data_IF_199878645144
#
_entry.id   IF_199878645144
#
_cell.length_a   1.000
_cell.length_b   1.000
_cell.length_c   1.000
_cell.angle_alpha   90.00
_cell.angle_beta   90.00
_cell.angle_gamma   90.00
#
_symmetry.space_group_name_H-M   'P 1'
#
loop_
_entity.id
_entity.type
_entity.pdbx_description
1 polymer ?
#
# COMPACT_ATOMS: atom_id res chain seq x y z
N UNK A 1 18.72 5.53 -16.86
CA UNK A 1 18.90 7.41 -17.13
C UNK A 1 18.50 8.35 -16.19
N UNK A 2 19.61 7.80 -15.08
CA UNK A 2 19.64 9.12 -13.94
C UNK A 2 21.04 9.40 -13.87
N UNK A 3 21.98 8.31 -14.10
CA UNK A 3 23.69 9.12 -14.16
C UNK A 3 23.82 9.49 -15.57
N UNK A 4 23.24 9.23 -17.07
CA UNK A 4 22.98 9.58 -18.28
C UNK A 4 22.98 11.45 -18.33
N UNK A 5 22.12 11.60 -17.64
CA UNK A 5 21.50 13.28 -17.49
C UNK A 5 22.80 13.98 -17.18
N UNK A 6 23.13 13.48 -15.81
CA UNK A 6 24.17 14.64 -15.08
C UNK A 6 25.78 14.85 -16.08
N UNK A 7 25.23 13.32 -16.96
CA UNK A 7 27.42 13.57 -17.93
C UNK A 7 27.13 14.49 -19.15
N UNK A 8 25.60 14.44 -19.58
CA UNK A 8 25.59 15.44 -20.89
C UNK A 8 25.27 16.65 -20.42
N UNK A 9 25.22 17.29 -18.93
CA UNK A 9 25.09 18.71 -18.92
C UNK A 9 26.61 19.28 -18.93
N UNK A 10 27.34 18.56 -18.54
CA UNK A 10 28.95 18.97 -18.79
C UNK A 10 29.65 18.88 -19.95
N UNK A 11 29.17 18.96 -21.01
CA UNK A 11 29.61 19.13 -22.31
C UNK A 11 28.95 19.58 -23.68
N UNK A 12 28.06 20.23 -23.11
CA UNK A 12 27.39 21.36 -23.72
C UNK A 12 27.55 23.08 -23.80
N UNK A 13 29.09 23.49 -23.73
CA UNK A 13 28.89 24.78 -23.26
C UNK A 13 29.00 25.12 -25.51
N UNK A 14 28.43 25.72 -25.89
CA UNK A 14 28.30 26.58 -26.87
C UNK A 14 26.91 26.37 -28.11
N UNK A 15 25.79 26.94 -27.91
CA UNK A 15 25.52 27.39 -28.94
C UNK A 15 23.40 27.76 -28.22
N UNK A 16 22.93 28.81 -28.39
CA UNK A 16 21.40 29.24 -28.29
C UNK A 16 20.32 28.90 -28.78
N UNK A 17 19.39 28.71 -27.90
CA UNK A 17 18.17 28.37 -28.32
C UNK A 17 17.08 28.33 -27.29
N UNK A 18 16.14 29.63 -26.97
CA UNK A 18 14.89 29.40 -26.08
C UNK A 18 14.05 28.66 -26.33
N UNK A 19 14.06 28.16 -25.11
CA UNK A 19 12.06 27.90 -25.36
C UNK A 19 11.96 27.08 -23.97
N UNK A 20 11.01 27.68 -23.48
CA UNK A 20 9.93 28.01 -22.13
C UNK A 20 10.24 26.76 -21.09
N UNK A 21 9.96 26.74 -19.59
CA UNK A 21 9.94 25.83 -18.67
C UNK A 21 8.46 26.18 -18.64
N UNK A 22 8.12 25.10 -18.15
CA UNK A 22 6.56 24.95 -17.59
C UNK A 22 7.07 24.17 -15.89
N UNK A 23 6.83 25.05 -14.85
CA UNK A 23 6.96 24.89 -13.68
C UNK A 23 6.11 23.14 -13.07
N UNK A 24 7.04 22.26 -12.82
CA UNK A 24 6.33 21.43 -11.99
C UNK A 24 7.17 21.49 -10.66
N UNK A 25 5.84 20.83 -9.51
CA UNK A 25 6.75 21.27 -8.13
C UNK A 25 7.38 20.61 -7.62
N UNK A 26 8.26 20.72 -6.18
CA UNK A 26 9.27 19.96 -5.74
C UNK A 26 8.73 19.07 -4.95
N UNK A 27 7.37 18.99 -4.40
CA UNK A 27 6.74 18.20 -3.26
C UNK A 27 6.86 16.76 -3.33
N UNK A 28 7.24 16.51 -4.39
CA UNK A 28 6.89 14.83 -4.84
C UNK A 28 8.73 14.11 -4.71
N UNK A 29 9.42 14.92 -5.05
CA UNK A 29 10.99 14.17 -4.55
C UNK A 29 11.25 14.44 -3.18
N UNK A 30 10.81 15.06 -1.97
CA UNK A 30 11.03 15.37 -0.29
C UNK A 30 9.85 13.93 0.10
N UNK A 31 9.03 13.77 -0.48
CA UNK A 31 8.04 12.70 0.11
C UNK A 31 8.66 11.04 -0.11
N UNK A 32 9.38 10.86 -1.31
CA UNK A 32 10.32 9.55 -1.67
C UNK A 32 11.57 9.54 -0.58
N UNK A 33 12.11 11.23 -0.15
CA UNK A 33 12.97 11.03 0.67
C UNK A 33 12.61 10.41 2.04
N UNK A 34 11.48 10.55 2.71
CA UNK A 34 11.02 10.50 4.11
C UNK A 34 10.33 9.13 4.02
N UNK A 35 9.74 8.41 2.82
CA UNK A 35 9.42 6.88 2.93
C UNK A 35 10.61 6.29 2.78
N UNK A 36 11.58 6.58 2.27
CA UNK A 36 13.43 5.99 2.37
C UNK A 36 13.61 6.05 3.67
N UNK A 37 13.27 7.13 4.56
CA UNK A 37 13.21 6.99 5.85
C UNK A 37 12.78 5.92 7.14
N UNK A 38 11.57 5.21 6.54
CA UNK A 38 10.11 4.82 7.65
C UNK A 38 10.95 3.51 7.01
N UNK A 39 11.22 3.04 6.17
CA UNK A 39 12.28 1.12 5.66
C UNK A 39 13.64 1.16 6.50
N UNK A 40 13.47 0.02 7.09
CA UNK A 40 14.35 0.21 8.09
C UNK A 40 16.07 0.29 7.38
N UNK A 41 16.97 0.66 7.47
CA UNK A 41 17.75 0.56 6.61
C UNK A 41 18.62 -0.48 6.70
N UNK A 42 18.77 -1.19 7.87
CA UNK A 42 18.98 -2.83 8.05
C UNK A 42 18.59 -3.46 7.19
N UNK A 43 17.42 -3.23 6.81
CA UNK A 43 16.34 -4.61 5.76
C UNK A 43 16.98 -4.42 4.54
N UNK A 44 17.11 -2.85 4.35
CA UNK A 44 17.77 -2.56 2.69
C UNK A 44 19.22 -3.00 3.16
N UNK A 45 20.22 -3.20 4.01
CA UNK A 45 21.72 -3.40 3.46
C UNK A 45 21.44 -4.99 3.62
N UNK A 46 20.97 -6.08 4.69
CA UNK A 46 20.81 -7.24 5.17
C UNK A 46 20.35 -7.89 3.61
N UNK A 47 19.45 -7.05 2.98
CA UNK A 47 19.13 -7.52 1.80
C UNK A 47 20.51 -7.56 0.41
N UNK A 48 20.87 -6.33 0.43
CA UNK A 48 22.23 -5.87 -0.01
C UNK A 48 23.07 -6.58 -0.24
N UNK A 49 23.73 -7.13 1.21
CA UNK A 49 24.76 -8.04 1.58
C UNK A 49 24.30 -9.46 1.24
N UNK A 50 22.82 -9.88 1.04
CA UNK A 50 22.71 -11.40 0.56
C UNK A 50 22.86 -11.65 -0.88
N UNK A 51 22.05 -10.61 -1.72
CA UNK A 51 22.84 -9.81 -3.31
C UNK A 51 23.92 -10.08 -3.54
N UNK A 52 25.26 -8.88 -2.88
CA UNK A 52 26.43 -9.30 -2.81
C UNK A 52 27.30 -10.30 -2.38
N UNK A 53 26.66 -11.37 -1.74
CA UNK A 53 27.41 -12.10 -1.51
C UNK A 53 27.03 -13.40 -2.85
N UNK A 54 25.99 -13.28 -3.23
CA UNK A 54 25.73 -14.33 -4.53
C UNK A 54 26.31 -13.40 -5.98
N UNK A 55 26.67 -12.09 -5.97
CA UNK A 55 27.73 -11.66 -6.84
C UNK A 55 29.07 -12.10 -6.90
N UNK A 56 29.88 -12.26 -5.42
CA UNK A 56 31.26 -12.45 -4.95
C UNK A 56 31.18 -14.08 -5.75
N UNK A 57 30.22 -14.75 -5.54
CA UNK A 57 30.46 -16.26 -5.70
C UNK A 57 29.96 -15.81 -7.20
N UNK A 58 29.74 -15.43 -8.05
CA UNK A 58 29.88 -15.46 -9.61
C UNK A 58 31.24 -15.09 -10.14
N UNK A 59 32.13 -14.11 -9.44
CA UNK A 59 33.28 -13.66 -10.12
C UNK A 59 34.88 -14.58 -9.56
N UNK A 60 34.36 -15.38 -8.67
CA UNK A 60 35.47 -15.89 -8.32
C UNK A 60 35.84 -17.01 -8.49
N UNK A 61 35.26 -17.84 -10.10
CA UNK A 61 35.96 -18.62 -11.13
C UNK A 61 36.32 -18.46 -11.98
N UNK A 62 37.34 -18.52 -12.31
CA UNK A 62 37.98 -18.76 -13.39
C UNK A 62 38.76 -20.23 -14.02
N UNK A 63 38.80 -20.77 -14.64
CA UNK A 63 38.46 -22.52 -15.41
C UNK A 63 40.00 -22.83 -14.81
N UNK A 64 40.32 -24.34 -15.03
CA UNK A 64 39.83 -24.96 -16.21
C UNK A 64 38.76 -25.98 -16.53
N UNK A 65 38.31 -26.17 -18.27
CA UNK A 65 37.03 -27.10 -18.70
C UNK A 65 37.86 -28.79 -18.27
N UNK A 66 36.84 -30.15 -17.97
CA UNK A 66 36.21 -30.08 -18.93
C UNK A 66 34.89 -30.80 -18.86
N UNK A 67 34.34 -31.67 -19.84
CA UNK A 67 33.08 -32.35 -19.91
C UNK A 67 31.65 -32.25 -19.78
N UNK A 68 30.93 -32.12 -20.74
CA UNK A 68 29.30 -32.31 -20.51
C UNK A 68 28.66 -32.91 -19.73
N UNK A 69 28.06 -32.35 -19.11
CA UNK A 69 26.95 -32.57 -17.92
C UNK A 69 26.03 -31.83 -18.03
N UNK A 70 24.57 -32.29 -18.13
CA UNK A 70 23.20 -31.44 -18.17
C UNK A 70 23.63 -30.04 -17.17
N UNK A 71 22.70 -29.16 -17.59
CA UNK A 71 22.18 -28.21 -17.21
C UNK A 71 20.77 -28.68 -16.29
N UNK A 72 20.91 -29.51 -15.02
CA UNK A 72 19.89 -29.52 -14.12
C UNK A 72 20.25 -28.35 -12.93
N UNK A 73 18.66 -28.17 -13.15
CA UNK A 73 18.27 -26.96 -11.85
C UNK A 73 17.96 -25.35 -12.36
N UNK A 74 17.01 -25.06 -12.68
CA UNK A 74 16.01 -23.96 -12.30
C UNK A 74 14.32 -23.63 -12.54
N UNK A 75 14.41 -24.54 -14.10
CA UNK A 75 12.92 -24.30 -14.18
C UNK A 75 11.47 -25.52 -13.84
N UNK A 76 11.44 -25.45 -12.04
CA UNK A 76 11.05 -26.51 -11.78
C UNK A 76 9.69 -25.71 -10.53
N UNK A 77 10.14 -24.71 -10.52
CA UNK A 77 8.87 -23.77 -9.29
C UNK A 77 8.10 -22.88 -10.47
N UNK A 78 8.65 -22.23 -11.44
CA UNK A 78 7.04 -21.70 -12.45
C UNK A 78 6.32 -21.97 -12.40
N UNK A 79 4.49 -21.34 -12.06
CA UNK A 79 3.34 -21.36 -12.37
C UNK A 79 3.43 -21.81 -13.99
N UNK A 80 2.84 -22.68 -13.91
CA UNK A 80 1.88 -22.82 -15.56
C UNK A 80 0.93 -23.31 -15.73
N UNK A 81 0.16 -22.48 -16.90
CA UNK A 81 -1.19 -22.67 -16.91
C UNK A 81 -1.38 -21.92 -17.73
N UNK A 82 -3.09 -22.55 -18.35
CA UNK A 82 -3.29 -22.57 -20.27
C UNK A 82 -4.18 -21.02 -20.05
N UNK A 83 -4.30 -20.46 -18.33
CA UNK A 83 -5.08 -19.14 -18.12
C UNK A 83 -4.32 -17.96 -19.27
N UNK A 84 -5.38 -16.94 -19.30
CA UNK A 84 -5.28 -15.75 -20.39
C UNK A 84 -4.17 -14.82 -19.52
N UNK A 85 -4.92 -15.17 -18.29
CA UNK A 85 -3.47 -14.39 -17.37
C UNK A 85 -2.15 -14.79 -16.97
N UNK A 86 -2.01 -15.84 -17.13
CA UNK A 86 -0.44 -16.47 -17.33
C UNK A 86 0.42 -16.11 -18.64
N UNK A 87 -0.35 -16.88 -19.24
CA UNK A 87 -0.09 -16.19 -21.38
C UNK A 87 0.44 -14.93 -21.01
N UNK A 88 -0.20 -13.99 -21.02
CA UNK A 88 0.05 -12.74 -21.12
C UNK A 88 1.06 -11.97 -20.19
N UNK A 89 1.15 -12.60 -18.74
CA UNK A 89 2.32 -12.34 -17.50
C UNK A 89 3.58 -12.49 -18.16
N UNK A 90 3.69 -14.13 -18.81
CA UNK A 90 4.88 -14.32 -19.67
C UNK A 90 5.29 -13.70 -20.65
N UNK A 91 4.47 -13.62 -21.67
CA UNK A 91 4.73 -12.73 -23.08
C UNK A 91 5.35 -11.40 -22.60
N UNK A 92 4.33 -10.81 -21.50
CA UNK A 92 5.01 -9.13 -21.12
C UNK A 92 6.29 -9.35 -20.45
N UNK A 93 6.73 -10.79 -20.39
CA UNK A 93 8.25 -11.03 -18.85
C UNK A 93 8.00 -10.85 -17.72
N UNK A 94 6.83 -11.45 -17.08
CA UNK A 94 6.54 -11.61 -15.93
C UNK A 94 6.38 -12.65 -15.45
N UNK A 95 7.19 -13.55 -14.93
CA UNK A 95 7.43 -14.88 -14.87
C UNK A 95 7.30 -15.44 -13.16
N UNK A 96 5.46 -15.83 -13.19
CA UNK A 96 5.23 -16.50 -12.16
C UNK A 96 5.80 -17.53 -11.27
N UNK A 97 5.45 -17.60 -10.06
CA UNK A 97 6.34 -18.89 -9.27
C UNK A 97 5.32 -19.55 -8.48
N UNK A 98 5.43 -20.37 -8.20
CA UNK A 98 4.70 -20.84 -7.54
C UNK A 98 4.13 -21.02 -5.78
N UNK A 99 4.78 -19.77 -5.49
CA UNK A 99 4.77 -19.16 -4.05
C UNK A 99 5.66 -20.05 -3.08
N UNK A 100 6.88 -20.47 -3.61
CA UNK A 100 8.14 -21.01 -2.86
C UNK A 100 9.48 -20.20 -3.36
N UNK A 101 9.75 -19.21 -4.68
CA UNK A 101 10.47 -18.11 -4.76
C UNK A 101 9.46 -17.11 -4.91
N UNK A 102 10.38 -15.81 -5.45
CA UNK A 102 9.50 -14.34 -5.72
C UNK A 102 9.71 -14.48 -6.86
N UNK A 103 8.38 -13.50 -7.73
CA UNK A 103 8.23 -13.55 -8.99
C UNK A 103 9.47 -13.13 -9.65
N UNK A 104 10.32 -13.03 -11.04
CA UNK A 104 10.92 -12.98 -11.60
C UNK A 104 10.48 -11.67 -12.94
N UNK A 105 11.11 -10.14 -13.10
CA UNK A 105 10.64 -10.11 -14.00
C UNK A 105 11.98 -10.27 -15.24
N UNK A 106 11.49 -10.24 -16.65
CA UNK A 106 12.65 -10.53 -17.52
C UNK A 106 12.85 -9.28 -17.93
N UNK A 107 12.03 -8.25 -17.46
CA UNK A 107 12.53 -6.95 -17.91
C UNK A 107 12.14 -5.35 -16.97
N UNK A 108 12.70 -4.65 -16.98
CA UNK A 108 12.03 -2.72 -16.44
C UNK A 108 10.64 -3.38 -16.24
N UNK A 109 10.05 -2.91 -14.91
CA UNK A 109 8.95 -3.39 -14.99
C UNK A 109 7.63 -2.00 -15.36
N UNK A 110 8.25 -1.08 -16.05
CA UNK A 110 7.87 -0.20 -17.25
C UNK A 110 7.37 -0.40 -17.98
N UNK A 111 8.47 -1.44 -18.68
CA UNK A 111 7.89 -2.66 -19.83
C UNK A 111 7.64 -3.18 -20.18
N UNK A 112 7.48 -3.91 -18.50
CA UNK A 112 6.42 -5.23 -18.25
C UNK A 112 4.96 -4.65 -18.31
N UNK A 113 5.06 -3.76 -17.52
CA UNK A 113 3.20 -2.94 -17.81
C UNK A 113 3.18 -2.38 -19.13
N UNK A 114 3.87 -1.70 -20.24
CA UNK A 114 4.14 -1.89 -21.32
C UNK A 114 3.07 -2.97 -22.31
N UNK A 115 4.20 -3.78 -22.31
CA UNK A 115 3.76 -5.13 -23.04
C UNK A 115 2.47 -5.71 -22.50
N UNK A 116 2.68 -5.69 -21.30
CA UNK A 116 1.44 -6.57 -20.79
C UNK A 116 0.25 -5.32 -21.54
N UNK A 117 -0.21 -4.06 -21.35
CA UNK A 117 -1.05 -3.08 -22.16
C UNK A 117 -1.17 -3.57 -23.55
N UNK A 118 -0.32 -3.63 -24.15
CA UNK A 118 -0.04 -3.59 -25.28
C UNK A 118 -0.74 -5.49 -25.92
N UNK A 119 -0.51 -6.45 -25.09
CA UNK A 119 -0.64 -7.35 -25.45
C UNK A 119 -2.30 -8.10 -25.16
N UNK A 120 -2.65 -6.79 -23.94
CA UNK A 120 -4.36 -7.10 -23.63
C UNK A 120 -4.61 -6.63 -25.02
N UNK A 121 -4.66 -5.19 -25.65
CA UNK A 121 -4.76 -4.10 -26.30
C UNK A 121 -5.17 -5.19 -27.71
N UNK A 122 -4.04 -6.14 -28.38
CA UNK A 122 -4.48 -6.99 -29.02
C UNK A 122 -5.13 -8.01 -28.89
N UNK A 123 -5.29 -8.36 -28.03
CA UNK A 123 -6.22 -10.07 -28.14
C UNK A 123 -7.69 -9.22 -28.10
N UNK A 124 -7.88 -7.97 -27.64
CA UNK A 124 -9.38 -7.16 -28.24
C UNK A 124 -10.45 -7.86 -27.96
N UNK A 125 -10.97 -8.05 -26.67
CA UNK A 125 -12.70 -8.42 -26.45
C UNK A 125 -13.20 -7.70 -25.45
N UNK A 126 -14.32 -7.92 -25.23
CA UNK A 126 -14.90 -7.27 -23.78
C UNK A 126 -14.73 -8.33 -22.50
N UNK A 127 -14.60 -9.50 -22.80
CA UNK A 127 -13.79 -10.30 -22.16
C UNK A 127 -13.16 -10.85 -21.23
N UNK A 128 -12.16 -9.90 -22.09
CA UNK A 128 -10.53 -10.07 -21.54
C UNK A 128 -10.02 -9.87 -20.65
N UNK A 129 -10.70 -8.42 -20.30
CA UNK A 129 -10.34 -8.18 -18.51
C UNK A 129 -10.72 -8.89 -17.86
N UNK A 130 -12.19 -9.51 -17.74
CA UNK A 130 -12.79 -10.64 -17.03
C UNK A 130 -11.97 -11.72 -16.90
N UNK A 131 -11.71 -12.23 -18.03
CA UNK A 131 -11.29 -13.69 -17.62
C UNK A 131 -9.57 -13.66 -17.23
N UNK A 132 -8.59 -12.34 -17.41
CA UNK A 132 -7.70 -12.24 -16.65
C UNK A 132 -7.81 -11.77 -15.60
N UNK A 133 -8.54 -11.37 -14.86
CA UNK A 133 -9.44 -11.50 -13.50
C UNK A 133 -9.21 -12.59 -12.73
N UNK A 134 -10.28 -13.43 -13.74
CA UNK A 134 -10.78 -14.80 -13.35
C UNK A 134 -9.24 -15.22 -13.04
N UNK A 135 -8.70 -15.05 -14.10
CA UNK A 135 -6.91 -16.42 -13.88
C UNK A 135 -5.97 -15.51 -12.54
N UNK A 136 -6.06 -14.16 -12.31
CA UNK A 136 -5.56 -13.68 -11.47
C UNK A 136 -6.27 -14.37 -9.77
N UNK A 137 -6.96 -13.95 -9.80
CA UNK A 137 -8.03 -15.03 -9.08
C UNK A 137 -7.46 -16.58 -8.51
N UNK A 138 -7.85 -17.21 -9.05
CA UNK A 138 -7.19 -18.49 -9.68
C UNK A 138 -5.86 -18.58 -9.10
N UNK A 139 -5.06 -17.99 -9.32
CA UNK A 139 -3.11 -17.74 -9.27
C UNK A 139 -3.26 -17.33 -7.71
N UNK A 140 -4.06 -16.16 -7.17
CA UNK A 140 -3.91 -15.85 -6.17
C UNK A 140 -4.30 -16.28 -4.81
N UNK A 141 -5.71 -17.75 -5.45
CA UNK A 141 -6.49 -18.47 -3.95
C UNK A 141 -5.01 -19.46 -2.97
N UNK A 142 -3.57 -19.87 -3.86
CA UNK A 142 -3.15 -20.24 -3.33
C UNK A 142 -2.10 -18.95 -2.57
N UNK A 143 -2.46 -19.42 -0.88
CA UNK A 143 -1.68 -18.25 0.12
C UNK A 143 -0.26 -18.04 0.22
N UNK A 144 0.52 -19.23 -0.47
CA UNK A 144 2.16 -18.87 -0.66
C UNK A 144 2.19 -17.79 -2.01
N UNK A 145 1.57 -18.20 -3.04
CA UNK A 145 1.92 -17.40 -4.40
C UNK A 145 1.27 -16.01 -4.04
N UNK A 146 -0.10 -16.06 -3.54
CA UNK A 146 -0.76 -14.55 -2.65
C UNK A 146 0.72 -13.97 -2.31
N UNK A 147 1.21 -14.51 -1.10
CA UNK A 147 2.45 -14.05 -0.45
C UNK A 147 3.38 -13.09 -1.28
N UNK A 148 3.93 -13.98 -1.80
CA UNK A 148 5.13 -13.90 -3.06
C UNK A 148 5.23 -12.69 -3.84
N UNK A 149 3.49 -12.57 -4.33
CA UNK A 149 3.09 -11.46 -5.06
C UNK A 149 2.88 -10.25 -4.64
N UNK A 150 2.76 -10.37 -3.61
CA UNK A 150 2.64 -9.03 -2.40
C UNK A 150 3.95 -8.66 -2.02
N UNK A 151 5.42 -8.84 -2.00
CA UNK A 151 6.42 -8.86 -2.08
C UNK A 151 7.17 -7.77 -3.42
N UNK A 152 8.17 -7.80 -3.42
CA UNK A 152 9.32 -6.96 -4.37
C UNK A 152 9.37 -8.17 -5.14
N UNK A 153 9.28 -7.73 -6.29
CA UNK A 153 9.91 -8.56 -7.18
C UNK A 153 11.19 -8.82 -7.68
N UNK A 154 11.72 -9.97 -8.26
CA UNK A 154 13.25 -10.15 -8.43
C UNK A 154 13.92 -9.69 -9.79
N UNK A 155 14.68 -8.87 -10.35
CA UNK A 155 14.94 -9.20 -11.51
C UNK A 155 15.74 -10.09 -12.12
N UNK A 156 15.43 -10.78 -13.05
CA UNK A 156 16.66 -11.59 -13.81
C UNK A 156 17.99 -11.08 -13.63
N UNK A 157 19.17 -11.51 -13.38
CA UNK A 157 20.07 -11.53 -13.47
C UNK A 157 20.76 -11.29 -14.94
N UNK A 158 20.57 -11.79 -16.06
CA UNK A 158 20.39 -11.41 -17.49
C UNK A 158 19.75 -10.24 -17.88
N UNK A 159 18.76 -9.75 -17.44
CA UNK A 159 18.06 -8.25 -17.91
C UNK A 159 19.35 -7.00 -17.50
N UNK A 160 20.14 -6.55 -18.56
CA UNK A 160 20.57 -5.49 -18.76
C UNK A 160 19.86 -4.23 -18.71
N UNK A 161 18.36 -4.30 -18.71
CA UNK A 161 17.40 -2.79 -18.77
C UNK A 161 17.26 -2.49 -17.29
N UNK A 162 16.76 -3.36 -16.58
CA UNK A 162 16.68 -3.01 -15.20
C UNK A 162 17.70 -1.94 -14.20
N UNK A 163 16.78 -1.13 -13.92
CA UNK A 163 17.31 -0.26 -12.71
C UNK A 163 17.59 -0.86 -11.78
N UNK A 164 16.93 -1.74 -11.31
CA UNK A 164 17.43 -2.04 -9.87
C UNK A 164 17.40 -3.72 -9.23
N UNK A 165 17.62 -4.48 -9.19
CA UNK A 165 17.97 -6.39 -8.64
C UNK A 165 16.25 -6.56 -7.97
N UNK A 166 16.04 -5.68 -7.45
CA UNK A 166 14.47 -5.69 -6.71
C UNK A 166 13.67 -4.39 -7.89
N UNK A 167 12.49 -4.90 -7.72
CA UNK A 167 11.42 -3.79 -8.29
C UNK A 167 10.14 -4.28 -7.88
N UNK A 168 9.27 -3.55 -8.16
CA UNK A 168 7.45 -3.54 -7.40
C UNK A 168 7.40 -4.96 -7.44
N UNK A 169 6.18 -4.99 -6.38
CA UNK A 169 5.79 -6.56 -6.22
C UNK A 169 4.90 -7.07 -7.44
N UNK A 170 4.86 -7.88 -7.70
CA UNK A 170 3.78 -8.31 -9.03
C UNK A 170 2.94 -7.59 -8.97
N UNK A 171 2.17 -7.51 -7.95
CA UNK A 171 0.50 -6.85 -7.52
C UNK A 171 0.73 -5.25 -7.94
N UNK A 172 1.67 -4.93 -7.84
CA UNK A 172 2.20 -3.34 -8.26
C UNK A 172 1.94 -3.20 -9.19
N UNK A 173 2.89 -3.75 -10.19
CA UNK A 173 3.27 -3.69 -11.71
C UNK A 173 1.88 -4.14 -12.45
N UNK A 174 1.31 -5.04 -11.62
CA UNK A 174 -0.08 -5.60 -12.95
C UNK A 174 -1.29 -4.13 -12.39
N UNK A 175 -1.08 -3.52 -10.97
CA UNK A 175 -2.06 -2.37 -11.00
C UNK A 175 -1.49 -1.00 -11.61
N UNK A 176 -0.29 -1.02 -12.33
CA UNK A 176 -0.02 0.08 -13.51
C UNK A 176 -0.55 -0.56 -14.52
N UNK A 177 -1.09 -1.03 -14.65
CA UNK A 177 -1.89 -0.98 -15.90
C UNK A 177 -3.52 -0.97 -15.98
N UNK A 178 -3.44 0.30 -16.43
CA UNK A 178 -5.12 1.08 -16.64
C UNK A 178 -6.32 -0.10 -16.99
N UNK A 179 -5.83 -0.77 -17.56
CA UNK A 179 -6.91 -1.74 -18.56
C UNK A 179 -7.63 -2.70 -17.42
N UNK A 180 -6.81 -3.08 -16.69
CA UNK A 180 -7.35 -3.89 -15.72
C UNK A 180 -7.17 -3.60 -14.30
N UNK A 181 -6.87 -2.37 -13.95
CA UNK A 181 -6.79 -1.83 -12.58
C UNK A 181 -8.01 -2.36 -11.64
N UNK A 182 -8.97 -1.51 -12.41
CA UNK A 182 -10.00 -1.73 -11.18
C UNK A 182 -10.61 -3.27 -11.34
N UNK A 183 -10.68 -4.23 -11.77
CA UNK A 183 -11.09 -5.32 -11.78
C UNK A 183 -10.35 -6.32 -10.71
N UNK A 184 -8.88 -5.86 -11.12
CA UNK A 184 -7.98 -6.27 -9.99
C UNK A 184 -7.69 -6.01 -8.54
N UNK A 185 -8.22 -4.44 -8.28
CA UNK A 185 -8.50 -3.94 -6.90
C UNK A 185 -9.83 -4.81 -6.32
N UNK A 186 -10.92 -4.78 -7.10
CA UNK A 186 -12.07 -5.60 -6.67
C UNK A 186 -11.67 -6.62 -6.34
N UNK A 187 -11.04 -7.69 -7.06
CA UNK A 187 -10.30 -8.88 -6.37
C UNK A 187 -9.80 -8.98 -5.21
N UNK A 188 -8.89 -7.91 -5.17
CA UNK A 188 -7.88 -7.92 -3.70
C UNK A 188 -8.66 -7.17 -3.21
N UNK A 189 -9.76 -6.69 -2.82
CA UNK A 189 -10.49 -6.02 -1.54
C UNK A 189 -11.26 -7.36 -1.14
N UNK A 190 -11.87 -8.01 -1.90
CA UNK A 190 -12.28 -9.31 -1.95
C UNK A 190 -11.45 -10.35 -0.90
N UNK A 191 -10.62 -10.15 -1.39
CA UNK A 191 -9.46 -11.42 -0.17
C UNK A 191 -9.47 -10.52 1.36
N UNK A 192 -9.64 -9.39 1.81
CA UNK A 192 -9.49 -8.83 2.58
C UNK A 192 -10.29 -9.59 3.79
N UNK A 193 -11.61 -9.50 3.62
CA UNK A 193 -12.51 -10.38 4.58
C UNK A 193 -12.11 -11.55 5.17
N UNK A 194 -11.26 -12.49 4.38
CA UNK A 194 -10.49 -13.63 4.60
C UNK A 194 -9.47 -13.75 5.78
N UNK A 195 -9.04 -12.78 6.01
CA UNK A 195 -8.03 -12.88 7.05
C UNK A 195 -8.93 -12.65 8.44
N UNK A 196 -9.34 -13.93 8.99
CA UNK A 196 -9.79 -13.39 10.22
C UNK A 196 -9.03 -14.28 11.03
N UNK A 197 -8.30 -13.22 12.35
CA UNK A 197 -6.96 -13.08 13.03
C UNK A 197 -5.76 -13.64 12.90
N UNK A 198 -4.85 -14.04 13.83
CA UNK A 198 -3.38 -13.47 13.69
C UNK A 198 -2.76 -14.68 12.79
N UNK A 199 -3.22 -15.99 12.70
CA UNK A 199 -2.81 -16.96 12.21
C UNK A 199 -2.95 -16.65 10.42
N UNK A 200 -3.90 -16.12 10.10
CA UNK A 200 -4.43 -15.76 8.59
C UNK A 200 -3.76 -14.26 8.42
N UNK A 201 -3.61 -13.57 8.91
CA UNK A 201 -3.28 -12.26 8.85
C UNK A 201 -1.66 -11.87 8.54
N UNK A 202 -0.99 -13.27 8.99
CA UNK A 202 0.59 -12.80 9.70
C UNK A 202 1.14 -14.16 9.03
N UNK A 203 2.45 -13.49 8.30
CA UNK A 203 3.05 -14.43 8.08
C UNK A 203 4.67 -13.95 8.42
N UNK A 204 5.00 -14.99 8.72
CA UNK A 204 7.16 -15.01 8.43
C UNK A 204 7.49 -14.63 7.35
N UNK A 205 8.50 -13.82 6.88
CA UNK A 205 9.11 -13.21 6.57
C UNK A 205 10.16 -13.25 6.67
N UNK A 206 11.63 -13.71 6.46
CA UNK A 206 12.74 -13.75 7.06
C UNK A 206 12.97 -13.24 8.54
N UNK A 207 12.13 -14.16 9.46
CA UNK A 207 12.04 -13.95 10.80
C UNK A 207 11.48 -12.78 11.26
N UNK A 208 11.06 -11.59 10.48
CA UNK A 208 9.71 -11.18 11.00
C UNK A 208 8.00 -11.48 10.65
N UNK A 209 7.38 -11.04 11.56
CA UNK A 209 5.93 -11.16 11.57
C UNK A 209 5.62 -10.15 10.46
N UNK A 210 4.74 -10.39 9.38
CA UNK A 210 4.12 -9.21 8.49
C UNK A 210 2.73 -9.54 8.24
N UNK A 211 2.12 -8.96 8.17
CA UNK A 211 0.41 -8.09 8.49
C UNK A 211 0.09 -8.44 7.23
N UNK A 212 -0.37 -9.26 6.48
CA UNK A 212 -1.00 -9.63 5.26
C UNK A 212 -1.66 -8.45 5.10
N UNK A 213 -2.80 -8.10 5.60
CA UNK A 213 -3.49 -6.90 5.27
C UNK A 213 -2.93 -5.92 4.70
N UNK A 214 -2.56 -5.33 5.80
CA UNK A 214 -1.43 -4.10 5.76
C UNK A 214 -0.91 -4.00 4.50
N UNK A 215 0.00 -5.44 4.05
CA UNK A 215 0.80 -5.39 3.08
C UNK A 215 -0.12 -5.58 1.51
N UNK A 216 -1.03 -5.80 1.42
CA UNK A 216 -2.02 -5.76 0.27
C UNK A 216 -2.66 -4.45 0.15
N UNK A 217 -3.17 -3.72 1.16
CA UNK A 217 -3.43 -2.54 1.46
C UNK A 217 -2.43 -1.40 0.43
N UNK A 218 -0.83 -1.83 0.86
CA UNK A 218 0.15 -0.78 0.74
C UNK A 218 0.16 -1.22 -0.66
N UNK A 219 -0.05 -1.68 -1.12
CA UNK A 219 -0.78 -1.97 -3.06
C UNK A 219 -0.93 -1.25 -3.53
N UNK A 220 -1.91 -0.69 -3.11
CA UNK A 220 -2.80 0.43 -3.68
C UNK A 220 -2.32 2.10 -3.23
N UNK A 221 -1.36 2.36 -2.06
CA UNK A 221 -1.23 3.65 -1.76
C UNK A 221 -0.10 3.94 -3.27
N UNK A 222 -0.30 4.98 -3.19
CA UNK A 222 0.39 5.96 -4.06
C UNK A 222 0.65 5.58 -5.35
N UNK A 223 -0.27 4.73 -6.09
CA UNK A 223 -0.45 4.44 -7.45
C UNK A 223 -0.19 5.80 -8.45
N UNK A 224 0.17 5.79 -9.38
CA UNK A 224 0.23 6.97 -9.68
C UNK A 224 -0.63 7.53 -10.68
N UNK A 225 -2.33 7.16 -11.09
CA UNK A 225 -3.70 7.05 -11.29
C UNK A 225 -4.39 5.91 -10.82
N UNK A 226 -5.32 6.38 -10.26
CA UNK A 226 -6.68 5.11 -10.26
C UNK A 226 -7.70 5.60 -11.06
N UNK A 227 -7.85 4.64 -11.92
CA UNK A 227 -8.79 4.32 -13.20
C UNK A 227 -9.88 4.98 -12.72
N UNK A 228 -10.61 4.32 -11.80
CA UNK A 228 -12.35 4.49 -11.08
C UNK A 228 -12.04 4.54 -10.09
N UNK A 229 -11.42 5.56 -9.30
CA UNK A 229 -11.70 6.07 -7.85
C UNK A 229 -12.70 5.87 -7.24
N UNK A 230 -13.93 6.29 -7.61
CA UNK A 230 -15.60 6.07 -7.04
C UNK A 230 -15.58 4.20 -7.03
N UNK A 231 -15.55 3.60 -7.67
CA UNK A 231 -15.80 2.20 -7.89
C UNK A 231 -14.57 1.58 -6.48
N UNK A 232 -13.30 1.88 -6.50
CA UNK A 232 -12.80 1.66 -5.48
C UNK A 232 -13.31 2.45 -4.22
N UNK A 233 -13.34 3.01 -3.94
CA UNK A 233 -13.62 3.78 -2.89
C UNK A 233 -15.08 2.89 -2.37
N UNK A 234 -15.88 2.66 -2.95
CA UNK A 234 -17.40 1.81 -2.73
C UNK A 234 -16.89 0.47 -2.08
N UNK A 235 -16.07 -0.02 -2.68
CA UNK A 235 -15.56 -1.35 -2.32
C UNK A 235 -14.65 -1.89 -1.17
N UNK A 236 -13.78 -0.65 -0.67
CA UNK A 236 -13.12 -0.16 0.12
C UNK A 236 -14.33 -0.28 1.32
N UNK A 237 -14.98 0.48 0.95
CA UNK A 237 -16.13 0.59 2.37
C UNK A 237 -16.99 -0.55 2.50
N UNK A 238 -17.26 -1.18 1.28
CA UNK A 238 -18.17 -2.01 1.72
C UNK A 238 -17.40 -3.48 2.33
N UNK A 239 -16.09 -3.72 2.07
CA UNK A 239 -15.26 -4.53 2.74
C UNK A 239 -15.36 -3.94 3.96
N UNK A 240 -15.35 -3.13 4.64
CA UNK A 240 -15.11 -2.22 6.16
C UNK A 240 -15.92 -3.27 6.73
N UNK A 241 -17.26 -2.56 6.01
CA UNK A 241 -18.57 -3.37 7.00
C UNK A 241 -18.46 -5.21 6.81
N UNK A 242 -17.67 -5.61 6.24
CA UNK A 242 -17.58 -7.01 6.13
C UNK A 242 -16.44 -7.79 6.86
N UNK A 243 -15.58 -6.92 7.25
CA UNK A 243 -14.56 -7.40 7.86
C UNK A 243 -14.17 -7.44 9.27
N UNK A 244 -13.50 -8.41 9.85
CA UNK A 244 -12.99 -7.91 11.49
C UNK A 244 -12.20 -6.67 11.42
N UNK A 245 -12.25 -6.02 12.96
CA UNK A 245 -11.42 -5.47 13.66
C UNK A 245 -10.23 -5.21 12.96
N UNK A 246 -9.54 -6.20 13.59
CA UNK A 246 -8.29 -6.02 12.78
C UNK A 246 -7.67 -5.49 11.36
N UNK A 247 -8.72 -6.17 10.48
CA UNK A 247 -8.66 -5.48 8.96
C UNK A 247 -9.52 -4.12 8.73
N UNK A 248 -10.57 -4.11 9.49
CA UNK A 248 -11.15 -3.23 9.59
C UNK A 248 -10.36 -1.79 10.48
N UNK A 249 -9.23 -2.07 11.06
CA UNK A 249 -8.19 -0.62 11.65
C UNK A 249 -7.31 -0.17 10.41
N UNK A 250 -6.80 -1.51 9.56
CA UNK A 250 -6.20 -1.03 8.59
C UNK A 250 -6.53 -0.67 7.36
N UNK A 251 -7.71 -0.97 6.79
CA UNK A 251 -8.34 -0.90 5.73
C UNK A 251 -8.67 0.93 5.71
N UNK A 252 -9.44 1.47 7.64
CA UNK A 252 -9.05 2.82 7.80
C UNK A 252 -7.91 3.87 7.39
N UNK A 253 -7.05 3.13 8.21
CA UNK A 253 -5.80 3.43 8.35
C UNK A 253 -5.28 4.32 6.42
N UNK A 254 -5.62 3.44 6.03
CA UNK A 254 -4.90 3.52 4.64
C UNK A 254 -6.21 4.00 3.69
N UNK A 255 -7.23 4.19 3.98
CA UNK A 255 -8.16 5.23 3.04
C UNK A 255 -7.32 6.83 2.62
N UNK A 256 -6.79 7.25 3.35
CA UNK A 256 -6.97 8.92 3.08
C UNK A 256 -5.11 8.67 1.79
N UNK A 257 -4.84 7.90 1.85
CA UNK A 257 -4.02 7.58 0.52
C UNK A 257 -3.96 6.89 -0.38
N UNK A 258 -5.07 6.39 -0.53
CA UNK A 258 -6.17 5.73 -1.64
C UNK A 258 -6.99 6.39 -2.32
N UNK A 259 -8.36 6.76 -1.69
CA UNK A 259 -9.00 7.49 -1.81
C UNK A 259 -8.52 9.04 -2.32
N UNK A 260 -9.68 9.06 -4.06
CA UNK A 260 -9.49 10.48 -4.40
C UNK A 260 -10.25 11.65 -3.39
N UNK A 261 -9.43 12.60 -3.85
CA UNK A 261 -10.56 13.70 -3.31
C UNK A 261 -12.03 14.22 -3.35
N UNK A 262 -12.54 13.63 -4.59
CA UNK A 262 -13.67 13.37 -5.30
C UNK A 262 -14.37 12.77 -4.18
N UNK A 263 -14.03 11.82 -3.34
CA UNK A 263 -14.56 10.69 -2.87
C UNK A 263 -14.62 10.86 -1.33
N UNK A 264 -13.76 11.81 -0.67
CA UNK A 264 -13.51 12.03 1.09
C UNK A 264 -14.72 12.31 1.64
N UNK A 265 -15.77 12.94 0.77
CA UNK A 265 -17.21 13.53 1.70
C UNK A 265 -18.06 11.96 1.82
N UNK A 266 -18.09 10.99 0.58
CA UNK A 266 -18.78 10.36 0.90
C UNK A 266 -18.20 8.88 1.75
N UNK A 267 -16.38 9.18 2.51
CA UNK A 267 -15.69 8.26 3.11
C UNK A 267 -16.17 9.19 4.46
N UNK A 268 -15.53 10.38 4.68
CA UNK A 268 -16.14 11.11 5.95
C UNK A 268 -17.24 10.25 6.18
N UNK A 269 -18.58 10.36 5.69
CA UNK A 269 -19.31 10.09 6.41
C UNK A 269 -19.60 8.87 6.92
N UNK A 270 -19.38 7.76 5.57
CA UNK A 270 -19.09 6.44 6.23
C UNK A 270 -18.25 6.25 7.56
N UNK A 271 -17.42 6.88 7.73
CA UNK A 271 -16.42 6.74 8.88
C UNK A 271 -17.18 7.44 10.00
N UNK A 272 -18.22 8.32 9.91
CA UNK A 272 -18.49 8.78 11.27
C UNK A 272 -19.63 7.67 11.57
N UNK A 273 -20.52 7.13 10.46
CA UNK A 273 -21.61 6.40 10.89
C UNK A 273 -20.73 5.41 11.68
N UNK A 274 -19.96 4.78 11.28
CA UNK A 274 -19.49 3.53 12.10
C UNK A 274 -18.27 4.50 13.25
N UNK A 275 -18.22 5.28 13.38
CA UNK A 275 -17.89 6.18 14.66
C UNK A 275 -18.90 5.71 15.97
N UNK A 276 -20.20 5.57 15.37
CA UNK A 276 -21.70 5.99 16.08
C UNK A 276 -21.71 4.34 16.75
N UNK A 277 -21.30 3.35 15.60
CA UNK A 277 -21.28 2.05 16.21
C UNK A 277 -20.23 1.17 17.05
N UNK A 278 -19.34 1.64 16.54
CA UNK A 278 -18.14 0.87 17.30
C UNK A 278 -17.06 1.94 17.51
N UNK A 279 -16.88 1.96 19.12
CA UNK A 279 -15.81 2.49 20.15
C UNK A 279 -14.94 2.24 19.62
N UNK A 280 -14.30 1.16 19.44
CA UNK A 280 -13.32 0.75 18.91
C UNK A 280 -12.21 0.67 18.10
N UNK A 281 -12.91 1.77 17.12
CA UNK A 281 -12.35 2.02 15.92
C UNK A 281 -11.97 3.30 15.97
N UNK A 282 -12.50 4.22 17.04
CA UNK A 282 -12.57 5.87 17.20
C UNK A 282 -11.27 6.31 16.75
N UNK A 283 -10.05 5.73 17.42
CA UNK A 283 -8.62 6.26 17.43
C UNK A 283 -8.63 6.24 15.73
N UNK A 284 -8.37 5.11 14.84
CA UNK A 284 -8.26 5.07 13.61
C UNK A 284 -9.21 5.87 12.90
N UNK A 285 -10.34 6.17 12.93
CA UNK A 285 -11.15 7.00 12.02
C UNK A 285 -11.13 8.18 12.51
N UNK A 286 -10.43 8.77 13.41
CA UNK A 286 -10.17 10.36 13.70
C UNK A 286 -8.73 10.43 13.19
N UNK A 287 -7.89 9.70 12.81
CA UNK A 287 -6.76 9.70 12.71
C UNK A 287 -6.99 9.76 11.24
N UNK A 288 -7.90 9.04 10.35
CA UNK A 288 -8.46 8.90 9.00
C UNK A 288 -8.90 10.30 8.52
N UNK A 289 -9.76 10.69 9.60
CA UNK A 289 -11.07 11.94 9.50
C UNK A 289 -9.89 13.43 8.86
N UNK A 290 -8.64 13.47 9.95
CA UNK A 290 -7.62 14.38 10.29
C UNK A 290 -7.17 14.22 8.78
N UNK A 291 -6.57 13.53 8.27
CA UNK A 291 -5.82 13.52 6.78
C UNK A 291 -6.67 13.65 5.78
N UNK A 292 -7.97 13.73 5.91
CA UNK A 292 -8.96 13.86 4.56
C UNK A 292 -9.72 15.19 4.28
N UNK A 293 -9.40 15.59 3.06
CA UNK A 293 -9.85 17.26 3.12
C UNK A 293 -11.63 17.26 2.58
N UNK A 294 -11.41 17.71 4.24
CA UNK A 294 -13.66 17.64 4.22
C UNK A 294 -13.79 19.35 4.36
N UNK A 295 -15.27 19.41 3.57
CA UNK A 295 -15.86 20.68 3.99
C UNK A 295 -16.23 21.29 5.44
N UNK A 296 -16.55 22.55 5.26
CA UNK A 296 -16.27 22.66 6.82
C UNK A 296 -17.75 22.35 7.87
N UNK A 297 -18.73 22.40 7.07
CA UNK A 297 -19.90 21.68 7.31
C UNK A 297 -19.49 20.52 7.76
N UNK A 298 -19.60 19.19 7.02
CA UNK A 298 -19.41 18.36 7.44
C UNK A 298 -18.50 17.81 8.45
N UNK A 299 -17.55 18.91 8.75
CA UNK A 299 -15.93 18.92 9.75
C UNK A 299 -17.16 19.59 11.06
N UNK A 300 -17.83 20.09 11.39
CA UNK A 300 -18.82 20.59 12.36
C UNK A 300 -19.56 19.20 12.73
N UNK A 301 -20.15 18.56 11.43
CA UNK A 301 -21.04 17.47 12.06
C UNK A 301 -20.75 16.43 12.94
N UNK A 302 -19.23 15.94 12.31
CA UNK A 302 -18.18 14.99 13.23
C UNK A 302 -18.13 15.55 14.37
N UNK A 303 -17.59 16.87 14.43
CA UNK A 303 -16.96 17.22 15.99
C UNK A 303 -17.90 17.47 16.74
N UNK A 304 -19.48 17.27 16.52
CA UNK A 304 -20.32 17.32 17.27
C UNK A 304 -20.44 15.50 17.39
N UNK A 305 -20.19 14.92 17.14
CA UNK A 305 -20.34 13.43 17.03
C UNK A 305 -19.23 13.61 17.84
N UNK A 306 -18.19 13.25 17.81
CA UNK A 306 -17.18 13.39 18.57
C UNK A 306 -17.16 13.68 20.11
N UNK A 307 -17.93 14.84 20.17
CA UNK A 307 -18.54 16.19 21.57
C UNK A 307 -19.02 15.08 22.09
N UNK A 308 -20.10 14.39 21.79
CA UNK A 308 -20.97 13.10 21.96
C UNK A 308 -20.38 12.19 22.58
N UNK A 309 -19.43 11.34 21.62
CA UNK A 309 -18.39 10.40 22.40
C UNK A 309 -17.50 10.63 23.41
N UNK A 310 -17.10 11.90 23.73
CA UNK A 310 -16.39 12.62 24.99
C UNK A 310 -16.84 11.96 26.28
N UNK A 311 -17.85 12.51 26.22
CA UNK A 311 -18.39 11.75 27.72
C UNK A 311 -18.81 9.88 27.82
N UNK A 312 -18.26 9.62 27.12
CA UNK A 312 -18.53 7.71 26.63
C UNK A 312 -17.13 7.49 26.06
N UNK A 313 -16.45 7.68 26.59
CA UNK A 313 -14.92 7.22 26.04
C UNK A 313 -14.07 7.20 27.47
N UNK A 314 -13.04 6.03 27.55
CA UNK A 314 -12.30 5.64 28.40
C UNK A 314 -11.07 6.49 28.15
N UNK A 315 -10.56 6.64 29.55
CA UNK A 315 -9.60 7.75 29.88
C UNK A 315 -8.52 7.55 29.18
N UNK A 316 -7.94 6.56 28.60
CA UNK A 316 -6.96 6.40 27.64
C UNK A 316 -6.90 6.60 26.55
N UNK A 317 -7.97 7.14 25.55
CA UNK A 317 -8.06 7.51 23.94
C UNK A 317 -8.53 8.60 24.32
N UNK A 318 -8.87 9.18 25.69
CA UNK A 318 -9.77 11.18 25.42
C UNK A 318 -8.05 11.53 25.00
N UNK A 319 -6.97 11.92 25.11
CA UNK A 319 -5.99 12.84 24.83
C UNK A 319 -6.37 12.83 22.98
N UNK A 320 -6.21 11.72 22.17
CA UNK A 320 -6.67 11.54 20.70
C UNK A 320 -7.53 12.58 20.40
N UNK A 321 -8.92 12.25 21.06
CA UNK A 321 -10.58 13.00 20.95
C UNK A 321 -10.10 14.29 21.04
N UNK A 322 -9.95 14.48 21.89
CA UNK A 322 -9.40 16.36 22.53
C UNK A 322 -8.67 16.84 21.44
N UNK A 323 -7.45 16.46 21.21
CA UNK A 323 -6.25 16.31 20.19
C UNK A 323 -7.05 16.67 18.84
N UNK A 324 -8.28 15.83 17.98
CA UNK A 324 -8.71 16.25 17.27
C UNK A 324 -9.75 17.40 17.44
N UNK A 325 -10.99 17.84 18.62
CA UNK A 325 -11.59 18.40 18.81
C UNK A 325 -10.61 20.35 18.47
N UNK A 326 -9.93 20.40 19.39
CA UNK A 326 -8.52 20.90 19.01
C UNK A 326 -7.81 21.33 18.04
N UNK A 327 -7.51 20.18 16.98
CA UNK A 327 -7.52 20.92 15.70
C UNK A 327 -8.29 21.13 14.44
N UNK A 328 -9.89 20.80 14.87
CA UNK A 328 -10.47 21.06 13.85
C UNK A 328 -11.19 22.45 14.13
N UNK A 329 -10.57 22.68 15.09
CA UNK A 329 -11.57 24.22 15.05
C UNK A 329 -10.96 25.87 14.48
N UNK A 330 -11.99 26.33 14.32
CA UNK A 330 -11.83 27.93 13.93
C UNK A 330 -12.21 28.86 14.81
N UNK A 331 -11.47 29.96 14.46
CA UNK A 331 -11.69 30.63 14.92
C UNK A 331 -12.81 31.21 15.53
N UNK A 332 -13.87 31.13 14.89
CA UNK A 332 -15.19 31.12 15.12
C UNK A 332 -16.06 30.64 16.03
N UNK A 333 -15.61 29.25 16.29
CA UNK A 333 -16.34 28.26 17.01
C UNK A 333 -15.59 27.54 18.40
N UNK A 334 -14.19 28.43 18.33
CA UNK A 334 -13.25 28.00 19.72
C UNK A 334 -14.36 27.93 20.87
N UNK A 335 -14.78 29.34 20.99
CA UNK A 335 -15.08 29.40 22.50
C UNK A 335 -16.34 28.19 23.00
N UNK A 336 -17.17 28.13 21.79
CA UNK A 336 -18.39 26.98 21.99
C UNK A 336 -17.58 25.42 21.93
N UNK A 337 -16.83 25.28 21.55
CA UNK A 337 -15.82 24.11 21.61
C UNK A 337 -15.43 23.75 22.83
N UNK A 338 -14.60 24.91 23.54
CA UNK A 338 -14.17 24.83 24.55
C UNK A 338 -14.92 25.20 25.95
N UNK A 339 -16.09 25.51 25.81
CA UNK A 339 -17.13 25.50 26.60
C UNK A 339 -17.33 23.95 26.78
N UNK A 340 -18.15 23.49 25.66
CA UNK A 340 -18.29 22.28 25.54
C UNK A 340 -17.36 21.07 26.27
N UNK A 341 -16.12 21.01 25.94
CA UNK A 341 -14.86 20.34 26.08
C UNK A 341 -14.99 20.57 27.84
N UNK A 342 -14.78 21.53 28.28
CA UNK A 342 -14.75 21.81 30.00
C UNK A 342 -16.23 21.34 30.43
N UNK A 343 -17.55 21.17 30.14
CA UNK A 343 -18.57 20.60 30.30
C UNK A 343 -18.69 19.16 30.30
N UNK A 344 -18.21 18.05 28.94
CA UNK A 344 -17.98 16.99 28.76
C UNK A 344 -16.68 16.45 29.73
N UNK A 345 -15.76 17.20 30.21
CA UNK A 345 -14.42 17.19 30.91
C UNK A 345 -14.57 17.00 32.02
N UNK A 346 -15.55 16.33 32.83
CA UNK A 346 -15.58 16.37 34.73
C UNK A 346 -14.46 15.29 34.90
N UNK A 347 -13.04 15.61 35.66
CA UNK A 347 -12.17 14.92 35.88
C UNK A 347 -12.72 14.87 37.60
N UNK A 348 -13.16 13.96 37.84
CA UNK A 348 -13.43 13.76 38.96
C UNK A 348 -11.83 13.21 39.94
N UNK A 349 -11.24 14.26 40.03
CA UNK A 349 -10.22 14.09 41.23
C UNK A 349 -10.23 13.46 42.11
N UNK A 350 -11.24 13.34 42.80
CA UNK A 350 -11.55 13.25 44.30
C UNK A 350 -11.52 11.41 45.05
N UNK A 351 -11.15 10.48 43.62
CA UNK A 351 -11.31 9.25 44.18
C UNK A 351 -10.00 8.43 44.32
N UNK A 352 -8.66 9.41 44.26
CA UNK A 352 -7.04 8.52 44.26
C UNK A 352 -7.02 8.91 45.60
N UNK A 353 -7.11 10.24 46.62
CA UNK A 353 -6.55 10.94 47.51
C UNK A 353 -7.07 10.23 49.24
N UNK A 354 -8.15 9.28 48.87
CA UNK A 354 -9.02 8.52 50.58
C UNK A 354 -8.29 7.41 51.46
N UNK A 355 -7.83 6.93 50.01
CA UNK A 355 -7.22 5.36 50.87
C UNK A 355 -6.18 5.24 51.57
N UNK A 356 -5.26 6.26 52.04
CA UNK A 356 -4.30 6.20 52.92
C UNK A 356 -4.40 6.77 54.28
N UNK A 357 -5.32 6.53 54.70
CA UNK A 357 -5.62 6.85 56.49
C UNK A 357 -6.19 6.10 57.14
N UNK A 358 -5.87 5.14 58.33
CA UNK A 358 -6.37 4.11 59.26
C UNK A 358 -6.43 2.98 59.00
N UNK A 359 -5.35 2.40 59.14
CA UNK A 359 -5.62 1.50 60.56
C UNK A 359 -4.57 1.67 61.42
N UNK A 360 -5.19 1.77 62.78
CA UNK A 360 -4.20 1.86 63.90
C UNK A 360 -3.52 0.47 64.81
#
# INVERSE_FOLDING_TARGET
MCEDVMSRCMRFGTQGGVFKTSKREPAIVDNWREIRKKISPSFIMVLERSVLQKRKAADNKKAPQPKKNKSLDDDSDDYKSSSLFYLSCRSAGLHLKNGHKYNVLGADQAMVQKNLTKELKSKGGADVVEKFAEGFEEYIENAARFHKSLLPSVTDSECQSARACLQGSAVKILLGVDLIQTSLMRVLCEKLPEFTGEKDSTILEQGQKVNVPHLLLSQFQWLDHIVNGKEVTEKLLEMLTCSCDEVQREIINCLPYIVQDSEHTTVATALRDILAENKQLSIPILDALSNLVLPSTLLAEIRDSVLQLLASVDLDDLPVLVKFLLQSVTSQDCLEVASELRKNLEFDWSTAVSSSKKSG
#
